data_IF_058481642148
#
_entry.id   IF_058481642148
#
_cell.length_a   1.000
_cell.length_b   1.000
_cell.length_c   1.000
_cell.angle_alpha   90.00
_cell.angle_beta   90.00
_cell.angle_gamma   90.00
#
_symmetry.space_group_name_H-M   'P 1'
#
loop_
_entity.id
_entity.type
_entity.pdbx_description
1 polymer ?
#
# COMPACT_ATOMS: atom_id res chain seq x y z
N UNK A 1 3.11 15.66 -7.15
CA UNK A 1 3.69 15.19 -6.02
C UNK A 1 2.93 15.71 -4.57
N UNK A 2 1.25 15.45 -4.65
CA UNK A 2 0.64 15.44 -3.90
C UNK A 2 -0.42 14.79 -3.66
N UNK A 3 -0.22 13.33 -4.78
CA UNK A 3 -1.16 12.36 -4.03
C UNK A 3 -0.67 11.43 -3.22
N UNK A 4 0.38 11.15 -2.57
CA UNK A 4 1.18 10.24 -1.72
C UNK A 4 0.77 10.43 0.41
N UNK A 5 0.92 12.05 0.42
CA UNK A 5 0.82 12.33 1.71
C UNK A 5 0.01 12.30 2.39
N UNK A 6 -1.70 12.52 2.07
CA UNK A 6 -2.74 12.49 2.67
C UNK A 6 -3.05 10.79 2.78
N UNK A 7 -2.61 9.85 2.15
CA UNK A 7 -3.15 8.93 2.20
C UNK A 7 -2.38 8.09 3.34
N UNK A 8 -1.23 8.76 3.33
CA UNK A 8 0.32 8.77 4.62
C UNK A 8 -0.11 8.71 6.57
N UNK A 9 -1.27 9.98 5.89
CA UNK A 9 -1.45 10.80 7.36
C UNK A 9 -2.91 9.84 7.94
N UNK A 10 -3.77 8.91 6.78
CA UNK A 10 -4.79 7.84 7.06
C UNK A 10 -3.95 6.97 7.60
N UNK A 11 -3.54 6.42 6.43
CA UNK A 11 -2.33 4.88 6.73
C UNK A 11 -2.48 4.28 8.34
N UNK A 12 -0.93 5.84 8.62
CA UNK A 12 -0.14 5.44 9.25
C UNK A 12 -1.17 5.80 11.06
N UNK A 13 -2.26 6.38 11.51
CA UNK A 13 -2.97 6.36 12.36
C UNK A 13 -3.47 5.07 12.42
N UNK A 14 -4.54 4.30 11.27
CA UNK A 14 -5.07 3.64 11.30
C UNK A 14 -4.12 2.11 11.89
N UNK A 15 -3.14 1.89 11.03
CA UNK A 15 -2.00 0.82 11.20
C UNK A 15 -1.60 0.59 13.00
N UNK A 16 -1.60 2.07 13.14
CA UNK A 16 -0.69 2.18 14.95
C UNK A 16 -2.17 1.55 15.76
N UNK A 17 -3.39 2.18 15.73
CA UNK A 17 -4.43 2.30 16.69
C UNK A 17 -4.64 0.39 16.28
N UNK A 18 -4.61 -0.19 15.58
CA UNK A 18 -4.91 -1.57 15.24
C UNK A 18 -3.86 -2.42 15.73
N UNK A 19 -2.46 -1.98 15.87
CA UNK A 19 -1.16 -2.18 16.42
C UNK A 19 -1.64 -2.78 17.91
N UNK A 20 -2.18 -1.33 18.76
CA UNK A 20 -1.98 -1.13 19.77
C UNK A 20 -3.20 -1.61 20.24
N UNK A 21 -4.51 -2.03 19.47
CA UNK A 21 -5.77 -2.89 19.61
C UNK A 21 -5.39 -4.29 19.90
N UNK A 22 -4.11 -4.69 19.12
CA UNK A 22 -4.13 -5.95 18.89
C UNK A 22 -3.06 -6.77 20.46
N UNK A 23 -2.81 -5.82 21.44
CA UNK A 23 -2.20 -5.83 22.40
C UNK A 23 -0.76 -6.49 23.03
N UNK A 24 -0.94 -7.84 23.61
CA UNK A 24 0.15 -8.55 24.03
C UNK A 24 0.31 -10.14 23.13
N UNK A 25 -0.36 -9.66 22.29
CA UNK A 25 -0.47 -10.70 20.93
C UNK A 25 0.46 -10.57 20.04
N UNK A 26 1.76 -10.66 20.16
CA UNK A 26 3.07 -10.12 19.10
C UNK A 26 3.38 -10.73 18.16
N UNK A 27 2.86 -11.85 17.82
CA UNK A 27 2.62 -12.91 16.16
C UNK A 27 1.46 -12.40 15.83
N UNK A 28 0.66 -11.77 16.07
CA UNK A 28 -0.44 -10.77 15.21
C UNK A 28 -0.06 -9.26 15.28
N UNK A 29 0.66 -9.01 15.94
CA UNK A 29 1.15 -7.68 15.87
C UNK A 29 2.48 -7.91 14.99
N UNK A 30 3.54 -8.78 14.54
CA UNK A 30 4.04 -9.05 13.20
C UNK A 30 3.34 -9.10 12.09
N UNK A 31 2.45 -9.98 12.21
CA UNK A 31 1.82 -10.25 11.04
C UNK A 31 1.21 -8.99 10.16
N UNK A 32 0.36 -8.21 11.36
CA UNK A 32 -0.17 -6.97 10.86
C UNK A 32 0.97 -5.48 10.40
N UNK A 33 1.66 -5.96 11.15
CA UNK A 33 3.53 -5.10 10.57
C UNK A 33 3.82 -5.30 9.04
N UNK A 34 3.50 -6.73 9.19
CA UNK A 34 4.03 -7.25 7.60
C UNK A 34 2.92 -6.86 6.45
N UNK A 35 1.51 -7.25 6.57
CA UNK A 35 0.67 -6.59 5.74
C UNK A 35 0.38 -5.46 5.78
N UNK A 36 0.56 -4.72 6.83
CA UNK A 36 0.84 -3.16 6.61
C UNK A 36 1.59 -3.37 5.92
N UNK A 37 3.08 -3.00 5.93
CA UNK A 37 4.10 -3.27 4.95
C UNK A 37 4.08 -3.08 3.85
N UNK A 38 3.38 -4.39 3.32
CA UNK A 38 2.74 -5.20 2.35
C UNK A 38 1.71 -4.05 1.66
N UNK A 39 0.89 -3.73 2.19
CA UNK A 39 0.11 -2.40 1.58
C UNK A 39 0.36 -1.42 1.27
N UNK A 40 1.33 -0.61 2.18
CA UNK A 40 2.35 0.30 2.19
C UNK A 40 2.81 0.58 1.01
N UNK A 41 3.74 -0.34 0.33
CA UNK A 41 4.46 -0.49 -1.01
C UNK A 41 3.64 -0.60 -1.47
N UNK A 42 2.47 -1.47 -2.21
CA UNK A 42 1.56 -2.05 -2.91
C UNK A 42 0.54 -1.07 -3.34
N UNK A 43 0.39 -0.05 -2.27
CA UNK A 43 -0.54 1.17 -2.72
C UNK A 43 -0.27 2.07 -3.28
N UNK A 44 1.07 2.32 -3.66
CA UNK A 44 2.06 3.61 -4.11
C UNK A 44 1.87 3.10 -5.87
N UNK A 45 1.59 2.36 -6.85
CA UNK A 45 0.99 2.53 -8.07
C UNK A 45 0.96 0.85 -9.04
N UNK A 46 -0.53 0.50 -8.87
CA UNK A 46 -0.78 -0.67 -9.51
C UNK A 46 -1.31 -0.62 -10.68
N UNK A 47 -1.78 0.98 -10.96
CA UNK A 47 -2.91 1.14 -12.18
C UNK A 47 -1.56 1.96 -13.25
N UNK A 48 -0.23 2.43 -13.06
CA UNK A 48 0.71 3.18 -13.41
C UNK A 48 0.79 1.94 -14.32
N UNK A 49 1.65 0.80 -13.85
CA UNK A 49 2.00 -0.44 -14.68
C UNK A 49 0.91 -0.91 -15.58
N UNK A 50 -0.63 -1.02 -15.30
CA UNK A 50 -1.74 -1.18 -16.18
C UNK A 50 -1.41 -0.10 -17.10
N UNK A 51 -1.73 1.32 -17.27
CA UNK A 51 -1.37 1.90 -17.94
C UNK A 51 -0.28 2.16 -19.34
N UNK A 52 0.78 1.47 -18.61
CA UNK A 52 2.50 1.28 -19.43
C UNK A 52 2.38 0.19 -20.16
N UNK A 53 1.66 -0.78 -19.65
CA UNK A 53 1.67 -2.20 -20.43
C UNK A 53 0.26 -1.92 -21.18
N UNK A 54 -0.71 -1.06 -21.07
CA UNK A 54 -1.39 -0.95 -22.12
C UNK A 54 -0.56 0.30 -23.65
N UNK A 55 0.17 0.94 -22.88
CA UNK A 55 0.54 1.73 -23.72
C UNK A 55 1.42 1.03 -24.59
N UNK A 56 2.46 0.21 -23.66
CA UNK A 56 3.48 -0.71 -24.96
C UNK A 56 2.47 -1.44 -26.21
N UNK A 57 1.36 -2.31 -25.13
CA UNK A 57 0.80 -3.12 -26.44
C UNK A 57 0.30 -2.47 -27.34
N UNK A 58 -0.55 -0.75 -27.53
CA UNK A 58 -1.52 -0.41 -28.12
C UNK A 58 0.23 0.23 -28.96
N UNK A 59 1.44 0.71 -29.14
CA UNK A 59 2.29 1.23 -29.92
C UNK A 59 2.85 0.05 -30.41
N UNK A 60 3.00 -1.30 -30.13
CA UNK A 60 3.72 -2.15 -30.51
C UNK A 60 2.95 -3.20 -31.65
N UNK A 61 1.32 -2.93 -31.90
CA UNK A 61 0.17 -3.28 -32.49
C UNK A 61 0.09 -2.42 -33.59
N UNK A 62 -0.27 -0.89 -33.14
CA UNK A 62 0.07 0.10 -34.73
C UNK A 62 1.06 0.42 -35.37
#
# INVERSE_FOLDING_TARGET
>A
MHFISTAFWIFLPTVLLLHWALGRRWKLQNLLLLAASAVFYGWWDARFLSLIGASIVVDYFV
#
